data_IF_375205980710
#
_entry.id   IF_375205980710
#
_cell.length_a   1.000
_cell.length_b   1.000
_cell.length_c   1.000
_cell.angle_alpha   90.00
_cell.angle_beta   90.00
_cell.angle_gamma   90.00
#
_symmetry.space_group_name_H-M   'P 1'
#
loop_
_entity.id
_entity.type
_entity.pdbx_description
1 polymer ?
2 non-polymer ?
3 non-polymer ?
4 non-polymer ?
5 water ?
#
# COMPACT_ATOMS: atom_id res chain seq x y z
N UNK A 30 -15.83 -31.01 13.29
CA UNK A 30 -16.39 -29.65 13.57
C UNK A 30 -15.93 -28.63 12.54
N UNK A 31 -14.61 -28.55 12.34
CA UNK A 31 -14.02 -27.58 11.42
C UNK A 31 -14.21 -28.00 9.97
N UNK A 32 -14.63 -27.04 9.14
CA UNK A 32 -14.83 -27.27 7.71
C UNK A 32 -13.49 -27.15 6.97
N UNK A 33 -12.94 -28.30 6.56
CA UNK A 33 -11.63 -28.34 5.91
C UNK A 33 -11.70 -28.53 4.39
N UNK A 34 -12.87 -28.33 3.79
CA UNK A 34 -13.01 -28.41 2.34
C UNK A 34 -12.27 -27.24 1.69
N UNK A 35 -11.56 -27.52 0.60
CA UNK A 35 -10.73 -26.53 -0.06
C UNK A 35 -11.57 -25.42 -0.70
N UNK A 36 -12.75 -25.78 -1.17
CA UNK A 36 -13.70 -24.84 -1.76
C UNK A 36 -14.33 -23.89 -0.73
N UNK A 37 -14.21 -24.22 0.56
CA UNK A 37 -14.71 -23.35 1.63
C UNK A 37 -13.68 -22.32 2.13
N UNK A 38 -12.44 -22.41 1.68
CA UNK A 38 -11.38 -21.53 2.20
C UNK A 38 -11.48 -20.11 1.66
N UNK A 39 -11.55 -19.15 2.58
CA UNK A 39 -11.45 -17.72 2.26
C UNK A 39 -10.02 -17.32 1.89
N UNK A 40 -9.93 -16.35 0.98
CA UNK A 40 -8.65 -15.84 0.50
C UNK A 40 -8.64 -14.30 0.59
N UNK A 41 -7.53 -13.67 0.21
CA UNK A 41 -7.38 -12.22 0.33
C UNK A 41 -8.40 -11.43 -0.49
N UNK A 42 -9.35 -10.80 0.21
CA UNK A 42 -10.37 -9.98 -0.44
C UNK A 42 -9.72 -8.82 -1.20
N UNK A 43 -10.09 -8.66 -2.46
CA UNK A 43 -9.57 -7.59 -3.32
C UNK A 43 -8.05 -7.55 -3.41
N UNK A 44 -7.45 -8.71 -3.62
CA UNK A 44 -5.99 -8.82 -3.67
C UNK A 44 -5.40 -7.88 -4.72
N UNK A 45 -4.30 -7.22 -4.34
CA UNK A 45 -3.67 -6.19 -5.16
C UNK A 45 -2.26 -6.66 -5.53
N UNK A 46 -2.07 -6.94 -6.82
CA UNK A 46 -0.80 -7.49 -7.31
C UNK A 46 0.38 -6.53 -7.10
N UNK A 47 0.15 -5.26 -7.41
CA UNK A 47 1.20 -4.24 -7.32
C UNK A 47 1.75 -4.10 -5.90
N UNK A 48 0.87 -4.04 -4.92
CA UNK A 48 1.26 -3.91 -3.51
C UNK A 48 2.00 -5.14 -2.99
N UNK A 49 1.69 -6.30 -3.56
CA UNK A 49 2.31 -7.56 -3.13
C UNK A 49 3.71 -7.77 -3.70
N UNK A 50 4.07 -7.03 -4.75
CA UNK A 50 5.36 -7.17 -5.39
C UNK A 50 6.51 -6.83 -4.46
N UNK A 51 7.73 -7.23 -4.85
CA UNK A 51 8.91 -7.02 -4.05
C UNK A 51 9.38 -8.29 -3.36
N UNK A 52 10.32 -8.14 -2.43
CA UNK A 52 10.97 -9.28 -1.78
C UNK A 52 10.11 -9.83 -0.64
N UNK A 53 10.01 -11.17 -0.59
CA UNK A 53 9.33 -11.87 0.51
C UNK A 53 10.23 -12.98 1.01
N UNK A 54 10.36 -13.08 2.34
CA UNK A 54 11.18 -14.10 2.98
C UNK A 54 10.30 -15.17 3.61
N UNK A 55 10.43 -16.42 3.14
CA UNK A 55 9.70 -17.54 3.73
C UNK A 55 10.34 -17.92 5.06
N UNK A 56 9.53 -17.86 6.12
CA UNK A 56 10.00 -18.15 7.48
C UNK A 56 9.42 -19.45 8.04
N UNK A 57 8.32 -19.91 7.46
CA UNK A 57 7.77 -21.22 7.78
C UNK A 57 7.11 -21.84 6.55
N UNK A 58 6.98 -23.16 6.56
CA UNK A 58 6.35 -23.87 5.46
C UNK A 58 5.76 -25.21 5.90
N UNK A 59 4.71 -25.63 5.19
CA UNK A 59 4.15 -26.96 5.32
C UNK A 59 4.41 -27.64 3.98
N UNK A 60 5.08 -28.80 4.02
CA UNK A 60 5.53 -29.46 2.80
C UNK A 60 4.43 -30.24 2.07
N UNK A 61 4.51 -30.29 0.73
CA UNK A 61 3.75 -31.27 -0.03
C UNK A 61 4.55 -32.57 -0.12
N UNK A 62 4.03 -33.53 -0.87
CA UNK A 62 4.79 -34.74 -1.19
C UNK A 62 5.84 -34.44 -2.25
N UNK A 63 6.88 -35.26 -2.28
CA UNK A 63 7.91 -35.16 -3.32
C UNK A 63 8.93 -34.08 -3.05
N UNK A 64 9.82 -33.88 -4.02
CA UNK A 64 10.92 -32.95 -3.86
C UNK A 64 10.41 -31.52 -3.79
N UNK A 65 11.07 -30.69 -2.99
CA UNK A 65 10.56 -29.38 -2.65
C UNK A 65 11.70 -28.54 -2.07
N UNK A 66 11.67 -27.23 -2.30
CA UNK A 66 12.62 -26.31 -1.68
C UNK A 66 12.69 -26.55 -0.17
N UNK A 67 13.90 -26.53 0.38
CA UNK A 67 14.12 -26.85 1.79
C UNK A 67 14.24 -25.61 2.68
N UNK A 68 15.15 -24.70 2.34
CA UNK A 68 15.30 -23.44 3.09
C UNK A 68 16.06 -22.36 2.31
N UNK A 69 16.31 -21.22 2.95
CA UNK A 69 16.86 -20.03 2.32
C UNK A 69 15.98 -19.55 1.18
N UNK A 70 14.67 -19.64 1.41
CA UNK A 70 13.67 -19.43 0.37
C UNK A 70 13.26 -17.96 0.31
N UNK A 71 13.68 -17.29 -0.77
CA UNK A 71 13.37 -15.89 -1.02
C UNK A 71 12.60 -15.79 -2.32
N UNK A 72 11.41 -15.17 -2.25
CA UNK A 72 10.59 -14.94 -3.43
C UNK A 72 10.62 -13.46 -3.81
N UNK A 73 10.70 -13.21 -5.12
CA UNK A 73 10.69 -11.85 -5.65
C UNK A 73 9.54 -11.72 -6.64
N UNK A 74 8.43 -11.16 -6.17
CA UNK A 74 7.25 -10.97 -7.01
C UNK A 74 7.37 -9.69 -7.83
N UNK A 75 6.64 -9.62 -8.94
CA UNK A 75 6.67 -8.45 -9.82
C UNK A 75 5.48 -8.45 -10.77
N UNK A 76 5.10 -7.25 -11.22
CA UNK A 76 3.96 -7.07 -12.13
C UNK A 76 4.37 -6.21 -13.31
N UNK A 77 4.28 -6.76 -14.52
CA UNK A 77 4.68 -6.04 -15.74
C UNK A 77 3.61 -5.03 -16.19
N UNK A 78 3.98 -4.20 -17.16
CA UNK A 78 3.10 -3.15 -17.70
C UNK A 78 1.66 -3.59 -17.99
N UNK A 79 1.49 -4.78 -18.56
CA UNK A 79 0.15 -5.28 -18.90
C UNK A 79 -0.68 -5.69 -17.68
N UNK A 80 -0.01 -5.90 -16.55
CA UNK A 80 -0.69 -6.22 -15.29
C UNK A 80 -0.76 -7.70 -14.98
N UNK A 81 0.19 -8.47 -15.49
CA UNK A 81 0.28 -9.90 -15.20
C UNK A 81 1.39 -10.16 -14.20
N UNK A 82 1.07 -10.88 -13.13
CA UNK A 82 2.01 -11.12 -12.05
C UNK A 82 2.96 -12.27 -12.41
N UNK A 83 4.19 -12.17 -11.91
CA UNK A 83 5.16 -13.26 -12.04
C UNK A 83 6.07 -13.25 -10.81
N UNK A 84 6.90 -14.27 -10.67
CA UNK A 84 7.80 -14.35 -9.52
C UNK A 84 8.99 -15.27 -9.75
N UNK A 85 10.05 -15.02 -9.01
CA UNK A 85 11.20 -15.90 -8.95
C UNK A 85 11.39 -16.37 -7.51
N UNK A 86 11.72 -17.65 -7.34
CA UNK A 86 12.03 -18.19 -6.02
C UNK A 86 13.41 -18.84 -6.06
N UNK A 87 14.24 -18.50 -5.07
CA UNK A 87 15.55 -19.12 -4.91
C UNK A 87 15.55 -19.85 -3.58
N UNK A 88 16.27 -20.96 -3.50
CA UNK A 88 16.33 -21.74 -2.27
C UNK A 88 17.22 -22.96 -2.37
N UNK A 89 17.64 -23.45 -1.21
CA UNK A 89 18.44 -24.67 -1.13
C UNK A 89 17.57 -25.89 -1.41
N UNK A 90 18.08 -26.81 -2.23
CA UNK A 90 17.44 -28.09 -2.46
C UNK A 90 18.39 -29.23 -2.11
N UNK A 91 17.90 -30.18 -1.34
CA UNK A 91 18.67 -31.35 -0.93
C UNK A 91 18.63 -32.43 -2.02
N UNK A 92 19.79 -32.74 -2.59
CA UNK A 92 19.93 -33.88 -3.50
C UNK A 92 20.47 -35.08 -2.70
N UNK A 93 21.57 -34.84 -1.97
CA UNK A 93 22.11 -35.79 -1.00
C UNK A 93 22.43 -35.03 0.28
N UNK A 94 22.74 -35.76 1.35
CA UNK A 94 23.24 -35.12 2.58
C UNK A 94 24.56 -34.38 2.30
N UNK A 95 25.27 -34.85 1.28
CA UNK A 95 26.59 -34.35 0.91
C UNK A 95 26.53 -33.20 -0.11
N UNK A 96 25.36 -33.03 -0.74
CA UNK A 96 25.24 -32.19 -1.94
C UNK A 96 23.94 -31.40 -1.94
N UNK A 97 24.08 -30.08 -2.08
CA UNK A 97 22.94 -29.18 -2.24
C UNK A 97 23.16 -28.35 -3.48
N UNK A 98 22.07 -27.83 -4.03
CA UNK A 98 22.13 -26.84 -5.11
C UNK A 98 21.16 -25.72 -4.79
N UNK A 99 21.58 -24.49 -5.05
CA UNK A 99 20.70 -23.34 -4.95
C UNK A 99 19.86 -23.29 -6.22
N UNK A 100 18.63 -23.77 -6.12
CA UNK A 100 17.74 -23.87 -7.27
C UNK A 100 17.04 -22.54 -7.52
N UNK A 101 17.37 -21.91 -8.65
CA UNK A 101 16.66 -20.72 -9.09
C UNK A 101 15.42 -21.16 -9.86
N UNK A 102 14.25 -20.71 -9.42
CA UNK A 102 13.01 -21.05 -10.08
C UNK A 102 12.26 -19.80 -10.50
N UNK A 103 11.36 -19.97 -11.46
CA UNK A 103 10.58 -18.88 -12.03
C UNK A 103 9.12 -19.32 -12.06
N UNK A 104 8.23 -18.34 -11.89
CA UNK A 104 6.79 -18.60 -11.94
C UNK A 104 6.07 -17.48 -12.67
N UNK A 105 5.01 -17.84 -13.38
CA UNK A 105 4.15 -16.87 -14.05
C UNK A 105 2.71 -17.22 -13.72
N UNK A 106 1.93 -16.21 -13.33
CA UNK A 106 0.60 -16.43 -12.78
C UNK A 106 -0.50 -16.07 -13.79
N UNK A 107 -1.58 -16.84 -13.76
CA UNK A 107 -2.75 -16.58 -14.60
C UNK A 107 -3.97 -16.28 -13.72
N UNK A 108 -4.63 -15.17 -14.01
CA UNK A 108 -5.76 -14.71 -13.21
C UNK A 108 -6.97 -15.62 -13.33
N UNK A 109 -7.84 -15.56 -12.33
CA UNK A 109 -9.11 -16.28 -12.36
C UNK A 109 -10.22 -15.32 -11.93
N UNK A 110 -11.44 -15.83 -11.80
CA UNK A 110 -12.58 -15.03 -11.33
C UNK A 110 -12.19 -14.33 -10.02
N UNK A 111 -11.65 -15.12 -9.09
CA UNK A 111 -11.20 -14.61 -7.79
C UNK A 111 -9.81 -13.97 -7.93
N UNK A 112 -9.66 -12.71 -7.49
CA UNK A 112 -8.38 -12.00 -7.66
C UNK A 112 -7.24 -12.48 -6.75
N UNK A 113 -7.55 -13.27 -5.72
CA UNK A 113 -6.53 -13.86 -4.84
C UNK A 113 -6.10 -15.28 -5.27
N UNK A 114 -6.82 -15.88 -6.23
CA UNK A 114 -6.53 -17.24 -6.67
C UNK A 114 -5.96 -17.26 -8.09
N UNK A 115 -4.73 -17.73 -8.21
CA UNK A 115 -4.02 -17.76 -9.49
C UNK A 115 -3.70 -19.19 -9.92
N UNK A 116 -3.22 -19.31 -11.15
CA UNK A 116 -2.64 -20.57 -11.64
C UNK A 116 -1.18 -20.28 -11.95
N UNK A 117 -0.28 -20.91 -11.20
CA UNK A 117 1.16 -20.66 -11.33
C UNK A 117 1.81 -21.72 -12.20
N UNK A 118 2.24 -21.30 -13.38
CA UNK A 118 3.08 -22.12 -14.23
C UNK A 118 4.51 -21.85 -13.79
N UNK A 119 5.21 -22.87 -13.31
CA UNK A 119 6.52 -22.69 -12.70
C UNK A 119 7.57 -23.67 -13.23
N UNK A 120 8.84 -23.32 -13.09
CA UNK A 120 9.94 -24.13 -13.61
C UNK A 120 11.29 -23.69 -13.05
N UNK A 121 12.26 -24.58 -13.15
CA UNK A 121 13.65 -24.24 -12.87
C UNK A 121 14.29 -23.65 -14.10
N UNK A 122 15.16 -22.66 -13.92
CA UNK A 122 15.76 -21.94 -15.06
C UNK A 122 16.50 -22.86 -16.05
N UNK A 123 17.17 -23.89 -15.53
CA UNK A 123 17.86 -24.85 -16.39
C UNK A 123 16.85 -25.71 -17.13
N UNK A 124 15.85 -26.22 -16.40
CA UNK A 124 14.83 -27.09 -16.98
C UNK A 124 13.60 -26.30 -17.45
N UNK A 125 13.81 -25.16 -18.09
CA UNK A 125 12.70 -24.32 -18.56
C UNK A 125 11.80 -25.03 -19.58
N UNK A 126 12.36 -26.00 -20.30
CA UNK A 126 11.56 -26.86 -21.18
C UNK A 126 10.47 -27.59 -20.39
N UNK A 127 10.86 -28.10 -19.22
CA UNK A 127 9.94 -28.79 -18.31
C UNK A 127 9.31 -27.81 -17.32
N UNK A 128 7.98 -27.83 -17.18
CA UNK A 128 7.28 -26.90 -16.31
C UNK A 128 6.18 -27.57 -15.49
N UNK A 129 6.00 -27.09 -14.26
CA UNK A 129 4.90 -27.53 -13.41
C UNK A 129 3.77 -26.51 -13.41
N UNK A 130 2.63 -26.88 -12.82
CA UNK A 130 1.45 -26.03 -12.83
C UNK A 130 0.62 -26.21 -11.56
N UNK A 131 0.64 -25.18 -10.69
CA UNK A 131 -0.03 -25.25 -9.38
C UNK A 131 -1.08 -24.16 -9.19
N UNK A 132 -2.04 -24.43 -8.31
CA UNK A 132 -2.85 -23.38 -7.70
C UNK A 132 -1.93 -22.51 -6.85
N UNK A 133 -2.19 -21.22 -6.81
CA UNK A 133 -1.43 -20.30 -5.97
C UNK A 133 -2.42 -19.29 -5.39
N UNK A 134 -2.74 -19.49 -4.11
CA UNK A 134 -3.75 -18.70 -3.42
C UNK A 134 -3.07 -17.84 -2.38
N UNK A 135 -3.28 -16.52 -2.46
CA UNK A 135 -2.87 -15.62 -1.38
C UNK A 135 -4.00 -15.63 -0.35
N UNK A 136 -3.80 -16.40 0.71
CA UNK A 136 -4.84 -16.64 1.70
C UNK A 136 -5.15 -15.36 2.48
N UNK A 137 -4.08 -14.66 2.85
CA UNK A 137 -4.21 -13.37 3.52
C UNK A 137 -2.88 -12.66 3.49
N UNK A 138 -2.92 -11.33 3.60
CA UNK A 138 -1.71 -10.52 3.64
C UNK A 138 -2.04 -9.08 4.05
N UNK A 139 -1.05 -8.35 4.53
CA UNK A 139 -1.17 -6.91 4.72
C UNK A 139 -0.18 -6.15 3.83
N UNK A 140 0.49 -6.88 2.94
CA UNK A 140 1.38 -6.31 1.93
C UNK A 140 2.73 -5.79 2.43
N UNK A 141 2.82 -5.37 3.70
CA UNK A 141 4.09 -4.79 4.19
C UNK A 141 4.74 -5.47 5.41
N UNK A 142 4.11 -6.51 5.96
CA UNK A 142 4.80 -7.33 6.98
C UNK A 142 4.72 -8.85 6.73
N UNK A 143 3.51 -9.37 6.50
CA UNK A 143 3.31 -10.83 6.36
C UNK A 143 2.49 -11.21 5.13
N UNK A 144 2.54 -12.50 4.79
CA UNK A 144 1.62 -13.09 3.83
C UNK A 144 1.51 -14.59 4.09
N UNK A 145 0.32 -15.14 3.89
CA UNK A 145 0.11 -16.58 3.94
C UNK A 145 -0.32 -17.06 2.57
N UNK A 146 0.45 -18.00 2.01
CA UNK A 146 0.19 -18.59 0.70
C UNK A 146 -0.26 -20.04 0.89
N UNK A 147 -1.00 -20.58 -0.08
CA UNK A 147 -1.52 -21.95 -0.02
C UNK A 147 -1.66 -22.56 -1.42
N UNK A 148 -1.52 -23.88 -1.50
CA UNK A 148 -1.72 -24.59 -2.76
C UNK A 148 -2.18 -26.02 -2.49
N UNK A 149 -3.31 -26.41 -3.07
CA UNK A 149 -3.75 -27.80 -3.04
C UNK A 149 -3.49 -28.43 -4.39
N UNK A 150 -2.74 -29.54 -4.39
CA UNK A 150 -2.40 -30.26 -5.61
C UNK A 150 -3.34 -31.42 -5.90
N UNK A 151 -4.09 -31.86 -4.87
CA UNK A 151 -4.91 -33.04 -4.99
C UNK A 151 -6.00 -33.04 -3.93
N UNK A 152 -7.24 -33.28 -4.36
CA UNK A 152 -8.37 -33.32 -3.44
C UNK A 152 -8.67 -34.75 -3.00
N UNK A 153 -9.04 -34.91 -1.74
CA UNK A 153 -9.71 -36.13 -1.29
C UNK A 153 -11.13 -36.14 -1.85
N UNK A 154 -11.78 -37.28 -1.75
CA UNK A 154 -13.18 -37.41 -2.18
C UNK A 154 -14.10 -36.47 -1.40
N UNK A 155 -13.81 -36.27 -0.11
CA UNK A 155 -14.63 -35.40 0.73
C UNK A 155 -14.43 -33.89 0.50
N UNK A 156 -13.49 -33.53 -0.38
CA UNK A 156 -13.22 -32.12 -0.70
C UNK A 156 -12.07 -31.50 0.08
N UNK A 157 -11.60 -32.18 1.12
CA UNK A 157 -10.39 -31.75 1.84
C UNK A 157 -9.18 -31.98 0.95
N UNK A 158 -8.05 -31.39 1.32
CA UNK A 158 -6.84 -31.52 0.50
C UNK A 158 -6.05 -32.76 0.89
N UNK A 159 -5.59 -33.49 -0.11
CA UNK A 159 -4.78 -34.70 0.09
C UNK A 159 -3.28 -34.39 -0.03
N UNK A 160 -2.95 -33.32 -0.75
CA UNK A 160 -1.56 -32.93 -0.95
C UNK A 160 -1.47 -31.41 -1.07
N UNK A 161 -0.98 -30.77 -0.02
CA UNK A 161 -0.94 -29.30 0.07
C UNK A 161 0.43 -28.78 0.44
N UNK A 162 0.70 -27.54 0.05
CA UNK A 162 1.81 -26.80 0.63
C UNK A 162 1.43 -25.36 0.91
N UNK A 163 2.14 -24.74 1.85
CA UNK A 163 1.83 -23.39 2.31
C UNK A 163 3.07 -22.67 2.81
N UNK A 164 3.28 -21.44 2.36
CA UNK A 164 4.37 -20.60 2.84
C UNK A 164 3.86 -19.51 3.78
N UNK A 165 4.64 -19.22 4.81
CA UNK A 165 4.45 -18.02 5.62
C UNK A 165 5.55 -17.05 5.24
N UNK A 166 5.20 -15.98 4.55
CA UNK A 166 6.17 -15.00 4.08
C UNK A 166 6.28 -13.81 5.04
N UNK A 167 7.42 -13.13 4.98
CA UNK A 167 7.67 -11.95 5.79
C UNK A 167 8.53 -10.98 5.01
N UNK A 168 8.24 -9.69 5.12
CA UNK A 168 9.09 -8.66 4.52
C UNK A 168 10.41 -8.53 5.27
N UNK A 169 10.38 -8.85 6.56
CA UNK A 169 11.55 -8.75 7.42
C UNK A 169 11.95 -10.15 7.90
N UNK A 170 13.17 -10.62 7.53
CA UNK A 170 13.61 -11.95 7.96
C UNK A 170 13.91 -12.08 9.45
N UNK A 171 13.87 -10.98 10.19
CA UNK A 171 14.00 -11.02 11.65
C UNK A 171 12.70 -11.37 12.36
N UNK A 172 11.57 -11.38 11.64
CA UNK A 172 10.31 -11.85 12.18
C UNK A 172 9.09 -11.01 11.83
N UNK A 173 7.96 -11.38 12.42
CA UNK A 173 6.67 -10.71 12.19
C UNK A 173 6.27 -9.89 13.41
N UNK A 174 5.56 -8.76 13.19
CA UNK A 174 5.01 -8.02 14.33
C UNK A 174 3.85 -8.75 15.01
N UNK A 175 3.48 -8.33 16.24
CA UNK A 175 2.47 -9.00 17.06
C UNK A 175 1.13 -9.29 16.38
N UNK A 176 0.64 -8.35 15.56
CA UNK A 176 -0.64 -8.54 14.90
C UNK A 176 -0.55 -9.56 13.77
N UNK A 177 0.54 -9.50 13.00
CA UNK A 177 0.83 -10.51 11.98
C UNK A 177 0.90 -11.91 12.58
N UNK A 178 1.56 -12.04 13.73
CA UNK A 178 1.69 -13.32 14.42
C UNK A 178 0.32 -13.93 14.72
N UNK A 179 -0.58 -13.09 15.24
CA UNK A 179 -1.93 -13.54 15.58
C UNK A 179 -2.71 -14.00 14.35
N UNK A 180 -2.55 -13.28 13.25
CA UNK A 180 -3.31 -13.57 12.04
C UNK A 180 -2.78 -14.84 11.36
N UNK A 181 -1.47 -14.93 11.21
CA UNK A 181 -0.85 -16.11 10.62
C UNK A 181 -1.30 -17.36 11.36
N UNK A 182 -1.17 -17.36 12.68
CA UNK A 182 -1.59 -18.51 13.50
C UNK A 182 -3.05 -18.87 13.26
N UNK A 183 -3.90 -17.85 13.19
CA UNK A 183 -5.33 -18.05 12.97
C UNK A 183 -5.60 -18.67 11.60
N UNK A 184 -4.92 -18.16 10.58
CA UNK A 184 -5.09 -18.64 9.20
C UNK A 184 -4.54 -20.06 9.05
N UNK A 185 -3.40 -20.33 9.67
CA UNK A 185 -2.80 -21.66 9.66
C UNK A 185 -3.78 -22.70 10.19
N UNK A 186 -4.48 -22.34 11.26
CA UNK A 186 -5.47 -23.22 11.87
C UNK A 186 -6.72 -23.38 11.00
N UNK A 187 -7.12 -22.30 10.35
CA UNK A 187 -8.31 -22.35 9.47
C UNK A 187 -8.07 -23.11 8.17
N UNK A 188 -6.82 -23.20 7.73
CA UNK A 188 -6.45 -24.04 6.59
C UNK A 188 -6.32 -25.52 6.98
N UNK A 189 -6.55 -25.83 8.26
CA UNK A 189 -6.44 -27.19 8.79
C UNK A 189 -5.01 -27.72 8.70
N UNK A 190 -4.05 -26.82 8.87
CA UNK A 190 -2.62 -27.15 8.86
C UNK A 190 -1.96 -26.76 10.18
N UNK A 191 -2.74 -26.80 11.27
CA UNK A 191 -2.23 -26.44 12.59
C UNK A 191 -1.15 -27.43 13.02
N UNK A 192 -0.02 -26.89 13.48
CA UNK A 192 1.14 -27.67 13.91
C UNK A 192 1.76 -28.54 12.82
N UNK A 193 1.50 -28.22 11.54
CA UNK A 193 2.13 -28.92 10.42
C UNK A 193 3.22 -28.09 9.75
N UNK A 194 3.40 -26.83 10.16
CA UNK A 194 4.43 -25.97 9.57
C UNK A 194 5.78 -26.18 10.25
N UNK A 195 6.84 -25.95 9.49
CA UNK A 195 8.21 -26.03 10.00
C UNK A 195 8.98 -24.76 9.65
N UNK A 196 9.81 -24.31 10.58
CA UNK A 196 10.53 -23.05 10.44
C UNK A 196 11.70 -23.18 9.48
N UNK A 197 11.96 -22.13 8.73
CA UNK A 197 12.94 -22.13 7.65
C UNK A 197 14.09 -21.17 7.99
N UNK A 198 15.33 -21.60 7.75
CA UNK A 198 16.49 -20.79 8.10
C UNK A 198 16.94 -19.90 6.92
N UNK A 199 17.52 -18.75 7.25
CA UNK A 199 18.09 -17.83 6.25
C UNK A 199 19.55 -17.50 6.58
N UNK A 200 20.47 -17.93 5.72
CA UNK A 200 21.92 -17.89 5.98
C UNK A 200 22.74 -17.19 4.89
N UNK A 201 22.09 -16.53 3.95
CA UNK A 201 22.78 -16.02 2.75
C UNK A 201 23.45 -17.15 1.97
N UNK A 202 22.83 -18.33 2.01
CA UNK A 202 23.39 -19.54 1.43
C UNK A 202 23.33 -19.50 -0.10
N UNK A 203 22.38 -18.74 -0.64
CA UNK A 203 22.21 -18.59 -2.07
C UNK A 203 22.35 -17.12 -2.50
N UNK A 204 23.45 -16.50 -2.10
CA UNK A 204 23.76 -15.11 -2.47
C UNK A 204 24.90 -15.05 -3.48
N UNK B 30 -25.56 23.45 -14.41
CA UNK B 30 -24.92 22.40 -15.26
C UNK B 30 -24.13 21.37 -14.44
N UNK B 31 -23.19 21.85 -13.61
CA UNK B 31 -22.36 20.97 -12.78
C UNK B 31 -22.70 21.18 -11.30
N UNK B 32 -22.84 20.09 -10.56
CA UNK B 32 -23.12 20.15 -9.14
C UNK B 32 -21.85 20.53 -8.37
N UNK B 33 -21.75 21.78 -7.98
CA UNK B 33 -20.58 22.29 -7.25
C UNK B 33 -20.80 22.40 -5.74
N UNK B 34 -21.89 21.82 -5.23
CA UNK B 34 -22.14 21.81 -3.79
C UNK B 34 -21.05 21.01 -3.08
N UNK B 35 -20.60 21.50 -1.93
CA UNK B 35 -19.53 20.85 -1.17
C UNK B 35 -20.00 19.50 -0.61
N UNK B 36 -21.26 19.44 -0.22
CA UNK B 36 -21.88 18.22 0.29
C UNK B 36 -22.00 17.11 -0.77
N UNK B 37 -22.00 17.48 -2.05
CA UNK B 37 -22.02 16.51 -3.15
C UNK B 37 -20.65 15.84 -3.36
N UNK B 38 -19.57 16.57 -3.15
CA UNK B 38 -18.22 16.11 -3.55
C UNK B 38 -17.87 14.72 -3.02
N UNK B 39 -17.23 13.93 -3.87
CA UNK B 39 -16.78 12.59 -3.52
C UNK B 39 -15.36 12.62 -3.01
N UNK B 40 -15.07 11.73 -2.06
CA UNK B 40 -13.74 11.66 -1.44
C UNK B 40 -13.20 10.23 -1.53
N UNK B 41 -11.97 10.02 -1.06
CA UNK B 41 -11.31 8.72 -1.13
C UNK B 41 -12.09 7.63 -0.39
N UNK B 42 -12.53 6.61 -1.12
CA UNK B 42 -13.23 5.47 -0.53
C UNK B 42 -12.26 4.65 0.32
N UNK B 43 -12.67 4.34 1.56
CA UNK B 43 -11.87 3.55 2.48
C UNK B 43 -10.44 4.07 2.66
N UNK B 44 -10.32 5.36 2.93
CA UNK B 44 -9.02 5.99 3.08
C UNK B 44 -8.19 5.34 4.18
N UNK B 45 -6.91 5.15 3.90
CA UNK B 45 -6.00 4.42 4.78
C UNK B 45 -4.92 5.37 5.27
N UNK B 46 -4.91 5.65 6.57
CA UNK B 46 -4.00 6.62 7.16
C UNK B 46 -2.55 6.14 7.09
N UNK B 47 -2.35 4.85 7.33
CA UNK B 47 -1.01 4.26 7.33
C UNK B 47 -0.36 4.32 5.95
N UNK B 48 -1.13 3.97 4.92
CA UNK B 48 -0.63 4.00 3.54
C UNK B 48 -0.35 5.42 3.06
N UNK B 49 -1.10 6.39 3.57
CA UNK B 49 -0.93 7.79 3.19
C UNK B 49 0.27 8.47 3.86
N UNK B 50 0.83 7.84 4.89
CA UNK B 50 1.94 8.42 5.65
C UNK B 50 3.20 8.62 4.81
N UNK B 51 4.16 9.35 5.35
CA UNK B 51 5.42 9.62 4.66
C UNK B 51 5.43 11.01 4.02
N UNK B 52 6.36 11.20 3.09
CA UNK B 52 6.62 12.51 2.51
C UNK B 52 5.77 12.77 1.26
N UNK B 53 5.17 13.96 1.20
CA UNK B 53 4.40 14.40 0.05
C UNK B 53 4.88 15.78 -0.40
N UNK B 54 5.08 15.95 -1.70
CA UNK B 54 5.51 17.22 -2.28
C UNK B 54 4.34 17.90 -3.00
N UNK B 55 4.00 19.11 -2.54
CA UNK B 55 2.97 19.91 -3.20
C UNK B 55 3.51 20.52 -4.48
N UNK B 56 2.90 20.18 -5.61
CA UNK B 56 3.34 20.65 -6.92
C UNK B 56 2.39 21.67 -7.53
N UNK B 57 1.14 21.67 -7.08
CA UNK B 57 0.18 22.70 -7.47
C UNK B 57 -0.78 22.99 -6.32
N UNK B 58 -1.39 24.18 -6.34
CA UNK B 58 -2.36 24.57 -5.33
C UNK B 58 -3.31 25.66 -5.81
N UNK B 59 -4.51 25.64 -5.25
CA UNK B 59 -5.45 26.73 -5.39
C UNK B 59 -5.55 27.40 -4.02
N UNK B 60 -5.33 28.72 -3.98
CA UNK B 60 -5.25 29.45 -2.71
C UNK B 60 -6.62 29.80 -2.15
N UNK B 61 -6.71 29.88 -0.81
CA UNK B 61 -7.85 30.50 -0.18
C UNK B 61 -7.58 31.99 -0.02
N UNK B 62 -8.46 32.70 0.65
CA UNK B 62 -8.21 34.10 1.00
C UNK B 62 -7.22 34.18 2.14
N UNK B 63 -6.56 35.32 2.27
CA UNK B 63 -5.67 35.59 3.39
C UNK B 63 -4.29 34.99 3.22
N UNK B 64 -3.50 35.07 4.28
CA UNK B 64 -2.11 34.63 4.25
C UNK B 64 -2.04 33.10 4.17
N UNK B 65 -1.10 32.60 3.38
CA UNK B 65 -1.07 31.18 3.04
C UNK B 65 0.35 30.82 2.59
N UNK B 66 0.75 29.57 2.83
CA UNK B 66 2.03 29.07 2.31
C UNK B 66 2.13 29.34 0.81
N UNK B 67 3.32 29.71 0.35
CA UNK B 67 3.53 30.13 -1.03
C UNK B 67 4.16 29.04 -1.89
N UNK B 68 5.29 28.50 -1.46
CA UNK B 68 5.95 27.39 -2.17
C UNK B 68 6.98 26.64 -1.31
N UNK B 69 7.72 25.73 -1.93
CA UNK B 69 8.60 24.79 -1.24
C UNK B 69 7.85 24.02 -0.15
N UNK B 70 6.60 23.69 -0.48
CA UNK B 70 5.67 23.11 0.49
C UNK B 70 5.84 21.60 0.51
N UNK B 71 6.33 21.09 1.64
CA UNK B 71 6.53 19.67 1.86
C UNK B 71 5.75 19.27 3.09
N UNK B 72 4.90 18.26 2.93
CA UNK B 72 4.14 17.71 4.06
C UNK B 72 4.69 16.34 4.45
N UNK B 73 4.74 16.10 5.75
CA UNK B 73 5.17 14.80 6.29
C UNK B 73 4.05 14.26 7.16
N UNK B 74 3.34 13.25 6.65
CA UNK B 74 2.23 12.66 7.38
C UNK B 74 2.69 11.47 8.22
N UNK B 75 2.13 11.36 9.42
CA UNK B 75 2.44 10.26 10.35
C UNK B 75 1.17 9.80 11.05
N UNK B 76 1.23 8.61 11.65
CA UNK B 76 0.11 8.05 12.39
C UNK B 76 0.62 7.30 13.63
N UNK B 77 0.11 7.68 14.79
CA UNK B 77 0.62 7.18 16.07
C UNK B 77 0.04 5.79 16.40
N UNK B 78 0.40 5.27 17.56
CA UNK B 78 0.01 3.92 17.96
C UNK B 78 -1.51 3.75 18.05
N UNK B 79 -2.20 4.79 18.54
CA UNK B 79 -3.65 4.75 18.70
C UNK B 79 -4.43 4.89 17.38
N UNK B 80 -3.74 5.32 16.32
CA UNK B 80 -4.35 5.46 15.00
C UNK B 80 -4.71 6.89 14.61
N UNK B 81 -4.32 7.86 15.44
CA UNK B 81 -4.56 9.26 15.14
C UNK B 81 -3.52 9.77 14.16
N UNK B 82 -3.98 10.31 13.04
CA UNK B 82 -3.10 10.86 12.02
C UNK B 82 -2.66 12.28 12.42
N UNK B 83 -1.43 12.62 12.08
CA UNK B 83 -0.92 13.99 12.25
C UNK B 83 -0.01 14.32 11.09
N UNK B 84 0.43 15.57 11.01
CA UNK B 84 1.29 15.99 9.91
C UNK B 84 2.06 17.27 10.22
N UNK B 85 3.23 17.40 9.62
CA UNK B 85 3.98 18.65 9.62
C UNK B 85 3.98 19.20 8.20
N UNK B 86 4.15 20.52 8.07
CA UNK B 86 4.22 21.17 6.77
C UNK B 86 5.23 22.30 6.82
N UNK B 87 6.27 22.20 6.01
CA UNK B 87 7.24 23.28 5.84
C UNK B 87 6.93 24.00 4.54
N UNK B 88 7.25 25.29 4.49
CA UNK B 88 7.00 26.08 3.29
C UNK B 88 7.42 27.52 3.43
N UNK B 89 7.71 28.15 2.30
CA UNK B 89 8.01 29.57 2.25
C UNK B 89 6.72 30.37 2.34
N UNK B 90 6.70 31.38 3.21
CA UNK B 90 5.61 32.35 3.25
C UNK B 90 6.18 33.76 3.12
N UNK B 91 5.49 34.60 2.35
CA UNK B 91 5.96 35.95 2.06
C UNK B 91 5.47 36.97 3.10
N UNK B 92 6.41 37.71 3.67
CA UNK B 92 6.10 38.85 4.55
C UNK B 92 6.24 40.16 3.78
N UNK B 93 7.37 40.31 3.08
CA UNK B 93 7.61 41.44 2.18
C UNK B 93 8.28 40.94 0.90
N UNK B 94 8.53 41.85 -0.02
CA UNK B 94 9.22 41.52 -1.27
C UNK B 94 10.64 40.97 -1.06
N UNK B 95 11.29 41.39 0.02
CA UNK B 95 12.65 40.95 0.36
C UNK B 95 12.73 40.32 1.76
N UNK B 96 11.59 39.80 2.24
CA UNK B 96 11.44 39.33 3.61
C UNK B 96 10.58 38.06 3.55
N UNK B 97 11.22 36.91 3.72
CA UNK B 97 10.54 35.63 3.68
C UNK B 97 11.00 34.75 4.84
N UNK B 98 10.12 33.86 5.29
CA UNK B 98 10.43 32.93 6.35
C UNK B 98 9.99 31.52 5.96
N UNK B 99 10.73 30.52 6.42
CA UNK B 99 10.33 29.13 6.26
C UNK B 99 9.44 28.77 7.43
N UNK B 100 8.13 28.85 7.20
CA UNK B 100 7.14 28.56 8.23
C UNK B 100 7.05 27.05 8.45
N UNK B 101 7.37 26.61 9.65
CA UNK B 101 7.16 25.21 10.04
C UNK B 101 5.82 25.10 10.74
N UNK B 102 4.89 24.38 10.11
CA UNK B 102 3.55 24.21 10.65
C UNK B 102 3.34 22.76 11.08
N UNK B 103 2.42 22.58 12.02
CA UNK B 103 2.08 21.26 12.54
C UNK B 103 0.57 21.12 12.50
N UNK B 104 0.10 19.90 12.25
CA UNK B 104 -1.34 19.62 12.21
C UNK B 104 -1.67 18.29 12.85
N UNK B 105 -2.85 18.23 13.47
CA UNK B 105 -3.36 17.00 14.08
C UNK B 105 -4.80 16.80 13.63
N UNK B 106 -5.14 15.58 13.25
CA UNK B 106 -6.42 15.31 12.59
C UNK B 106 -7.41 14.58 13.49
N UNK B 107 -8.68 14.88 13.31
CA UNK B 107 -9.77 14.24 14.04
C UNK B 107 -10.71 13.55 13.07
N UNK B 108 -10.98 12.27 13.32
CA UNK B 108 -11.74 11.43 12.39
C UNK B 108 -13.21 11.79 12.41
N UNK B 109 -13.86 11.74 11.24
CA UNK B 109 -15.31 11.83 11.16
C UNK B 109 -15.85 10.47 10.73
N UNK B 110 -17.17 10.36 10.56
CA UNK B 110 -17.78 9.11 10.12
C UNK B 110 -17.23 8.67 8.75
N UNK B 111 -16.91 9.65 7.91
CA UNK B 111 -16.24 9.40 6.63
C UNK B 111 -14.74 9.29 6.88
N UNK B 112 -14.11 8.18 6.46
CA UNK B 112 -12.67 7.99 6.71
C UNK B 112 -11.75 8.92 5.90
N UNK B 113 -12.26 9.55 4.84
CA UNK B 113 -11.49 10.49 4.04
C UNK B 113 -11.62 11.95 4.49
N UNK B 114 -12.59 12.25 5.36
CA UNK B 114 -12.84 13.62 5.83
C UNK B 114 -12.40 13.79 7.28
N UNK B 115 -11.49 14.73 7.50
CA UNK B 115 -10.94 14.97 8.83
C UNK B 115 -11.17 16.42 9.28
N UNK B 116 -10.91 16.68 10.56
CA UNK B 116 -10.84 18.04 11.10
C UNK B 116 -9.41 18.29 11.50
N UNK B 117 -8.73 19.20 10.82
CA UNK B 117 -7.33 19.49 11.06
C UNK B 117 -7.19 20.70 11.98
N UNK B 118 -6.65 20.44 13.17
CA UNK B 118 -6.24 21.50 14.06
C UNK B 118 -4.79 21.77 13.71
N UNK B 119 -4.45 23.01 13.34
CA UNK B 119 -3.12 23.33 12.84
C UNK B 119 -2.56 24.62 13.45
N UNK B 120 -1.23 24.75 13.42
CA UNK B 120 -0.57 25.92 14.00
C UNK B 120 0.89 26.02 13.53
N UNK B 121 1.45 27.22 13.67
CA UNK B 121 2.89 27.42 13.47
C UNK B 121 3.59 27.08 14.77
N UNK B 122 4.72 26.37 14.67
CA UNK B 122 5.42 25.88 15.87
C UNK B 122 5.74 26.98 16.90
N UNK B 123 6.09 28.17 16.43
CA UNK B 123 6.33 29.30 17.33
C UNK B 123 5.05 29.68 18.06
N UNK B 124 3.97 29.84 17.29
CA UNK B 124 2.68 30.27 17.83
C UNK B 124 1.75 29.09 18.14
N UNK B 125 2.27 28.08 18.83
CA UNK B 125 1.47 26.90 19.15
C UNK B 125 0.30 27.21 20.09
N UNK B 126 0.42 28.29 20.85
CA UNK B 126 -0.66 28.78 21.71
C UNK B 126 -1.94 29.09 20.93
N UNK B 127 -1.77 29.57 19.70
CA UNK B 127 -2.90 29.94 18.85
C UNK B 127 -2.97 29.03 17.61
N UNK B 128 -4.13 28.39 17.43
CA UNK B 128 -4.29 27.33 16.44
C UNK B 128 -5.47 27.63 15.52
N UNK B 129 -5.38 27.17 14.28
CA UNK B 129 -6.49 27.22 13.33
C UNK B 129 -7.19 25.89 13.29
N UNK B 130 -8.31 25.83 12.56
CA UNK B 130 -9.12 24.62 12.51
C UNK B 130 -9.83 24.49 11.16
N UNK B 131 -9.34 23.59 10.30
CA UNK B 131 -9.90 23.41 8.96
C UNK B 131 -10.45 22.00 8.72
N UNK B 132 -11.36 21.91 7.75
CA UNK B 132 -11.68 20.63 7.13
C UNK B 132 -10.47 20.18 6.32
N UNK B 133 -10.19 18.89 6.35
CA UNK B 133 -9.10 18.30 5.57
C UNK B 133 -9.61 17.02 4.92
N UNK B 134 -9.89 17.12 3.62
CA UNK B 134 -10.49 16.03 2.85
C UNK B 134 -9.46 15.48 1.89
N UNK B 135 -9.19 14.18 1.96
CA UNK B 135 -8.40 13.51 0.94
C UNK B 135 -9.36 13.13 -0.18
N UNK B 136 -9.37 13.93 -1.24
CA UNK B 136 -10.36 13.80 -2.32
C UNK B 136 -10.11 12.52 -3.11
N UNK B 137 -8.83 12.24 -3.37
CA UNK B 137 -8.42 10.98 -3.98
C UNK B 137 -6.91 10.83 -3.82
N UNK B 138 -6.45 9.59 -3.91
CA UNK B 138 -5.03 9.27 -3.85
C UNK B 138 -4.82 7.82 -4.27
N UNK B 139 -3.59 7.50 -4.68
CA UNK B 139 -3.18 6.11 -4.87
C UNK B 139 -2.04 5.75 -3.93
N UNK B 140 -1.77 6.65 -2.98
CA UNK B 140 -0.81 6.42 -1.90
C UNK B 140 0.67 6.45 -2.29
N UNK B 141 1.01 6.10 -3.54
CA UNK B 141 2.42 6.04 -3.93
C UNK B 141 2.85 6.87 -5.16
N UNK B 142 1.94 7.66 -5.74
CA UNK B 142 2.35 8.68 -6.73
C UNK B 142 1.73 10.06 -6.49
N UNK B 143 0.41 10.12 -6.29
CA UNK B 143 -0.30 11.39 -6.19
C UNK B 143 -1.29 11.44 -5.03
N UNK B 144 -1.75 12.65 -4.72
CA UNK B 144 -2.91 12.85 -3.86
C UNK B 144 -3.53 14.22 -4.15
N UNK B 145 -4.85 14.29 -4.05
CA UNK B 145 -5.56 15.56 -4.13
C UNK B 145 -6.26 15.82 -2.80
N UNK B 146 -5.90 16.93 -2.17
CA UNK B 146 -6.48 17.35 -0.91
C UNK B 146 -7.44 18.53 -1.17
N UNK B 147 -8.40 18.75 -0.28
CA UNK B 147 -9.36 19.86 -0.42
C UNK B 147 -9.81 20.35 0.96
N UNK B 148 -10.19 21.63 1.02
CA UNK B 148 -10.73 22.22 2.25
C UNK B 148 -11.65 23.37 1.95
N UNK B 149 -12.87 23.33 2.48
CA UNK B 149 -13.78 24.47 2.40
C UNK B 149 -13.84 25.16 3.76
N UNK B 150 -13.55 26.46 3.76
CA UNK B 150 -13.61 27.28 4.97
C UNK B 150 -14.96 27.99 5.13
N UNK B 151 -15.71 28.12 4.05
CA UNK B 151 -16.91 28.94 4.08
C UNK B 151 -17.83 28.57 2.92
N UNK B 152 -19.10 28.33 3.22
CA UNK B 152 -20.10 27.99 2.21
C UNK B 152 -20.88 29.21 1.75
N UNK B 153 -21.18 29.25 0.46
CA UNK B 153 -22.19 30.17 -0.04
C UNK B 153 -23.56 29.65 0.39
N UNK B 154 -24.58 30.47 0.19
CA UNK B 154 -25.97 30.07 0.50
C UNK B 154 -26.39 28.87 -0.34
N UNK B 155 -25.95 28.82 -1.59
CA UNK B 155 -26.33 27.73 -2.49
C UNK B 155 -25.60 26.40 -2.24
N UNK B 156 -24.70 26.37 -1.26
CA UNK B 156 -23.99 25.14 -0.90
C UNK B 156 -22.62 24.96 -1.55
N UNK B 157 -22.31 25.79 -2.55
CA UNK B 157 -20.96 25.81 -3.14
C UNK B 157 -20.00 26.43 -2.13
N UNK B 158 -18.70 26.33 -2.40
CA UNK B 158 -17.71 26.86 -1.47
C UNK B 158 -17.36 28.29 -1.84
N UNK B 159 -17.31 29.16 -0.82
CA UNK B 159 -16.98 30.57 -1.00
C UNK B 159 -15.50 30.84 -0.73
N UNK B 160 -14.84 29.95 0.01
CA UNK B 160 -13.43 30.09 0.30
C UNK B 160 -12.78 28.71 0.49
N UNK B 161 -12.02 28.29 -0.51
CA UNK B 161 -11.44 26.94 -0.53
C UNK B 161 -9.95 26.96 -0.78
N UNK B 162 -9.28 25.90 -0.36
CA UNK B 162 -7.94 25.61 -0.83
C UNK B 162 -7.76 24.13 -1.12
N UNK B 163 -6.81 23.84 -2.02
CA UNK B 163 -6.57 22.48 -2.49
C UNK B 163 -5.11 22.30 -2.87
N UNK B 164 -4.52 21.20 -2.41
CA UNK B 164 -3.16 20.84 -2.82
C UNK B 164 -3.17 19.65 -3.76
N UNK B 165 -2.27 19.68 -4.74
CA UNK B 165 -1.94 18.49 -5.54
C UNK B 165 -0.59 17.99 -5.04
N UNK B 166 -0.60 16.85 -4.37
CA UNK B 166 0.63 16.27 -3.83
C UNK B 166 1.22 15.22 -4.77
N UNK B 167 2.52 14.99 -4.64
CA UNK B 167 3.22 13.99 -5.42
C UNK B 167 4.31 13.38 -4.55
N UNK B 168 4.53 12.08 -4.68
CA UNK B 168 5.63 11.42 -3.97
C UNK B 168 6.97 11.80 -4.60
N UNK B 169 6.96 12.09 -5.90
CA UNK B 169 8.17 12.47 -6.63
C UNK B 169 8.09 13.94 -7.04
N UNK B 170 9.08 14.76 -6.61
CA UNK B 170 9.12 16.18 -7.01
C UNK B 170 9.30 16.42 -8.51
N UNK B 171 9.72 15.40 -9.26
CA UNK B 171 9.91 15.52 -10.70
C UNK B 171 8.63 15.32 -11.51
N UNK B 172 7.52 14.96 -10.86
CA UNK B 172 6.21 14.91 -11.51
C UNK B 172 5.37 13.69 -11.23
N UNK B 173 4.18 13.66 -11.86
CA UNK B 173 3.25 12.56 -11.73
C UNK B 173 3.31 11.67 -12.98
N UNK B 174 3.06 10.35 -12.82
CA UNK B 174 2.93 9.50 -14.00
C UNK B 174 1.63 9.79 -14.77
N UNK B 175 1.54 9.31 -16.03
CA UNK B 175 0.40 9.56 -16.92
C UNK B 175 -0.99 9.31 -16.31
N UNK B 176 -1.12 8.23 -15.53
CA UNK B 176 -2.41 7.88 -14.95
C UNK B 176 -2.82 8.90 -13.88
N UNK B 177 -1.88 9.27 -13.02
CA UNK B 177 -2.11 10.30 -12.00
C UNK B 177 -2.50 11.65 -12.62
N UNK B 178 -1.82 12.04 -13.70
CA UNK B 178 -2.11 13.30 -14.38
C UNK B 178 -3.58 13.37 -14.80
N UNK B 179 -4.07 12.26 -15.34
CA UNK B 179 -5.43 12.18 -15.84
C UNK B 179 -6.46 12.25 -14.71
N UNK B 180 -6.14 11.60 -13.59
CA UNK B 180 -7.03 11.58 -12.43
C UNK B 180 -7.06 12.95 -11.73
N UNK B 181 -5.89 13.56 -11.56
CA UNK B 181 -5.81 14.88 -10.94
C UNK B 181 -6.62 15.89 -11.75
N UNK B 182 -6.40 15.94 -13.06
CA UNK B 182 -7.14 16.85 -13.93
C UNK B 182 -8.64 16.66 -13.76
N UNK B 183 -9.08 15.40 -13.71
CA UNK B 183 -10.50 15.08 -13.58
C UNK B 183 -11.05 15.56 -12.23
N UNK B 184 -10.32 15.26 -11.16
CA UNK B 184 -10.73 15.64 -9.81
C UNK B 184 -10.80 17.16 -9.67
N UNK B 185 -9.79 17.85 -10.18
CA UNK B 185 -9.72 19.31 -10.14
C UNK B 185 -10.95 19.94 -10.79
N UNK B 186 -11.36 19.37 -11.91
CA UNK B 186 -12.55 19.82 -12.62
C UNK B 186 -13.83 19.53 -11.86
N UNK B 187 -13.88 18.35 -11.22
CA UNK B 187 -15.06 17.95 -10.45
C UNK B 187 -15.20 18.72 -9.13
N UNK B 188 -14.10 19.28 -8.63
CA UNK B 188 -14.14 20.19 -7.48
C UNK B 188 -14.55 21.62 -7.87
N UNK B 189 -14.80 21.85 -9.16
CA UNK B 189 -15.12 23.16 -9.71
C UNK B 189 -13.98 24.16 -9.49
N UNK B 190 -12.76 23.68 -9.66
CA UNK B 190 -11.55 24.47 -9.50
C UNK B 190 -10.66 24.40 -10.74
N UNK B 191 -11.26 24.15 -11.91
CA UNK B 191 -10.52 24.09 -13.16
C UNK B 191 -9.90 25.45 -13.50
N UNK B 192 -8.65 25.42 -13.93
CA UNK B 192 -7.85 26.61 -14.25
C UNK B 192 -7.62 27.56 -13.07
N UNK B 193 -7.87 27.09 -11.84
CA UNK B 193 -7.64 27.91 -10.65
C UNK B 193 -6.39 27.51 -9.86
N UNK B 194 -5.71 26.44 -10.28
CA UNK B 194 -4.48 26.01 -9.61
C UNK B 194 -3.26 26.70 -10.21
N UNK B 195 -2.22 26.87 -9.40
CA UNK B 195 -0.93 27.36 -9.88
C UNK B 195 0.18 26.44 -9.41
N UNK B 196 1.23 26.34 -10.22
CA UNK B 196 2.33 25.41 -9.96
C UNK B 196 3.25 25.96 -8.87
N UNK B 197 3.79 25.05 -8.07
CA UNK B 197 4.61 25.38 -6.90
C UNK B 197 6.06 24.94 -7.11
N UNK B 198 7.01 25.81 -6.80
CA UNK B 198 8.42 25.50 -7.04
C UNK B 198 9.07 24.81 -5.83
N UNK B 199 10.04 23.94 -6.11
CA UNK B 199 10.87 23.30 -5.09
C UNK B 199 12.35 23.57 -5.37
N UNK B 200 13.02 24.26 -4.45
CA UNK B 200 14.39 24.73 -4.63
C UNK B 200 15.34 24.35 -3.49
N UNK B 201 14.91 23.45 -2.60
CA UNK B 201 15.66 23.18 -1.37
C UNK B 201 15.79 24.44 -0.51
N UNK B 202 14.79 25.30 -0.58
CA UNK B 202 14.81 26.63 0.04
C UNK B 202 14.65 26.55 1.55
N UNK B 203 13.95 25.52 2.03
CA UNK B 203 13.70 25.31 3.46
C UNK B 203 14.23 23.96 3.93
N UNK B 204 15.55 23.84 4.02
CA UNK B 204 16.20 22.62 4.51
C UNK B 204 16.74 22.83 5.93
#
# INVERSE_FOLDING_TARGET
MASMSYYHHHHHHDYDIPTTENLYFQGAMERDCRVSSFRVKENFDKARFSGTWYAMAKKDPEGLFLQDNIVAEFSVDETGQMSATAKGRVRLLNNWDVCADMVGTFTDTEDPAKFKMKYWGVASFLQKGNDDHWIVDTDYDTYAVQYSCRLLNLDGTCADSYSFVFSRDPNGLPPEAQKIVRQRQEELCLARQYRLIVHNGYCDGRSERNLL
MASMSYYHHHHHHDYDIPTTENLYFQGAMERDCRVSSFRVKENFDKARFSGTWYAMAKKDPEGLFLQDNIVAEFSVDETGQMSATAKGRVRLLNNWDVCADMVGTFTDTEDPAKFKMKYWGVASFLQKGNDDHWIVDTDYDTYAVQYSCRLLNLDGTCADSYSFVFSRDPNGLPPEAQKIVRQRQEELCLARQYRLIVHNGYCDGRSERNLL
#
